data_IF_619544745174
#
_entry.id   IF_619544745174
#
_cell.length_a   1.000
_cell.length_b   1.000
_cell.length_c   1.000
_cell.angle_alpha   90.00
_cell.angle_beta   90.00
_cell.angle_gamma   90.00
#
_symmetry.space_group_name_H-M   'P 1'
#
loop_
_entity.id
_entity.type
_entity.pdbx_description
1 polymer ?
#
# COMPACT_ATOMS: atom_id res chain seq x y z
N UNK A 1 25.96 -15.98 -20.88
CA UNK A 1 24.81 -14.71 -20.05
C UNK A 1 23.80 -15.44 -19.77
N UNK A 2 23.03 -16.71 -20.84
CA UNK A 2 21.61 -17.15 -20.08
C UNK A 2 21.94 -18.22 -19.13
N UNK A 3 23.02 -18.71 -19.04
CA UNK A 3 23.28 -19.46 -17.72
C UNK A 3 23.51 -18.61 -16.12
N UNK A 4 23.67 -17.65 -16.51
CA UNK A 4 23.17 -17.23 -14.68
C UNK A 4 22.32 -16.79 -14.78
N UNK A 5 22.07 -15.95 -16.03
CA UNK A 5 20.20 -15.77 -15.67
C UNK A 5 19.40 -17.13 -15.11
N UNK A 6 19.67 -18.13 -15.49
CA UNK A 6 19.23 -19.57 -15.24
C UNK A 6 18.97 -19.42 -13.41
N UNK A 7 20.58 -19.77 -13.23
CA UNK A 7 20.63 -19.68 -12.07
C UNK A 7 20.09 -18.80 -10.97
N UNK A 8 20.08 -17.80 -11.69
CA UNK A 8 19.65 -16.32 -10.39
C UNK A 8 17.93 -16.69 -10.30
N UNK A 9 17.64 -17.26 -11.42
CA UNK A 9 15.91 -17.46 -11.15
C UNK A 9 15.88 -18.64 -10.73
N UNK A 10 16.57 -19.60 -10.96
CA UNK A 10 16.28 -20.97 -10.00
C UNK A 10 16.40 -20.82 -8.36
N UNK A 11 17.65 -19.74 -8.05
CA UNK A 11 17.63 -19.46 -6.75
C UNK A 11 16.80 -18.72 -5.89
N UNK A 12 15.93 -17.67 -6.90
CA UNK A 12 14.88 -16.67 -6.21
C UNK A 12 13.10 -17.91 -6.18
N UNK A 13 13.24 -18.69 -6.97
CA UNK A 13 12.10 -19.96 -6.94
C UNK A 13 12.14 -20.93 -5.51
N UNK A 14 13.47 -21.06 -5.32
CA UNK A 14 13.85 -21.87 -4.46
C UNK A 14 13.59 -20.98 -2.95
N UNK A 15 13.43 -19.82 -3.08
CA UNK A 15 13.28 -18.93 -1.87
C UNK A 15 12.04 -19.21 -1.22
N UNK A 16 12.03 -20.03 -0.36
CA UNK A 16 10.79 -20.19 0.81
C UNK A 16 9.90 -18.81 1.22
N UNK A 17 8.38 -18.87 0.52
CA UNK A 17 7.81 -17.52 0.62
C UNK A 17 7.87 -17.01 2.27
N UNK A 18 9.06 -16.23 2.55
CA UNK A 18 9.48 -16.01 3.88
C UNK A 18 7.95 -14.81 4.27
N UNK A 19 7.73 -15.18 5.51
CA UNK A 19 6.89 -14.46 6.26
C UNK A 19 7.66 -13.21 6.66
N UNK A 20 6.61 -11.77 7.08
CA UNK A 20 7.09 -10.70 7.73
C UNK A 20 7.69 -10.92 8.78
N UNK A 21 7.36 -11.93 9.55
CA UNK A 21 8.11 -12.33 10.55
C UNK A 21 9.52 -12.63 11.18
N UNK A 22 10.22 -13.75 9.88
CA UNK A 22 11.01 -13.77 9.44
C UNK A 22 12.22 -13.09 9.38
N UNK A 23 11.62 -11.64 8.68
CA UNK A 23 12.30 -10.32 8.15
C UNK A 23 13.32 -9.66 9.35
N UNK A 24 14.27 -9.09 9.06
CA UNK A 24 15.21 -8.44 10.19
C UNK A 24 14.68 -7.15 10.21
N UNK A 25 14.83 -7.01 11.29
CA UNK A 25 14.25 -5.42 11.80
C UNK A 25 14.60 -4.00 10.83
N UNK A 26 15.67 -4.21 10.21
CA UNK A 26 16.04 -2.78 9.24
C UNK A 26 15.29 -2.79 8.11
N UNK A 27 15.38 -4.15 7.75
CA UNK A 27 14.27 -4.26 7.09
C UNK A 27 12.43 -3.50 6.88
N UNK A 28 12.36 -4.67 8.27
CA UNK A 28 10.58 -3.84 8.41
C UNK A 28 10.47 -2.45 8.52
N UNK A 29 11.49 -2.18 8.70
CA UNK A 29 12.08 -0.40 9.53
C UNK A 29 11.99 -0.21 7.83
N UNK A 30 12.62 -0.07 6.88
CA UNK A 30 12.48 0.24 5.53
C UNK A 30 11.40 0.03 4.67
N UNK A 31 10.44 -1.34 4.85
CA UNK A 31 9.57 -1.00 4.20
C UNK A 31 8.20 -0.67 5.44
N UNK A 32 8.13 -0.54 6.63
CA UNK A 32 7.16 -0.20 6.86
C UNK A 32 7.19 1.56 6.71
N UNK A 33 8.33 2.11 7.05
CA UNK A 33 8.46 3.87 6.94
C UNK A 33 7.82 3.91 5.52
N UNK A 34 8.68 3.16 4.40
CA UNK A 34 8.19 3.33 2.62
C UNK A 34 6.85 3.13 3.09
N UNK A 35 6.24 2.51 2.51
CA UNK A 35 4.55 1.92 3.41
C UNK A 35 3.41 2.83 3.98
N UNK A 36 4.83 3.47 4.84
CA UNK A 36 4.15 4.79 6.09
C UNK A 36 3.53 5.64 4.80
N UNK A 37 5.06 6.05 4.16
CA UNK A 37 4.35 7.22 3.70
C UNK A 37 3.63 7.34 2.02
N UNK A 38 3.58 6.54 1.87
CA UNK A 38 3.28 5.73 0.28
C UNK A 38 1.51 6.36 1.21
N UNK A 39 1.29 5.14 2.19
CA UNK A 39 -0.20 5.68 2.56
C UNK A 39 -0.53 6.65 3.20
N UNK A 40 0.07 7.40 3.56
CA UNK A 40 0.08 8.74 4.10
C UNK A 40 -0.54 9.88 3.21
N UNK A 41 0.59 9.50 2.14
CA UNK A 41 0.35 10.94 0.91
C UNK A 41 -0.83 10.63 0.20
N UNK A 42 -1.62 9.48 -0.33
CA UNK A 42 -2.35 9.68 -1.04
C UNK A 42 -3.47 9.28 0.14
N UNK A 43 -3.67 9.02 1.53
CA UNK A 43 -4.36 9.18 2.61
C UNK A 43 -4.83 10.41 2.64
N UNK A 44 -3.87 11.56 2.66
CA UNK A 44 -4.39 13.15 2.58
C UNK A 44 -5.00 13.56 1.05
N UNK A 45 -4.13 13.21 -0.37
CA UNK A 45 -5.22 13.32 -1.08
C UNK A 45 -6.12 12.74 -1.37
N UNK A 46 -6.87 11.58 -0.86
CA UNK A 46 -8.39 10.96 -0.80
C UNK A 46 -8.95 11.67 -0.16
N UNK A 47 -8.64 11.89 1.24
CA UNK A 47 -9.03 13.20 2.50
C UNK A 47 -9.59 14.80 1.81
N UNK A 48 -9.23 15.11 1.24
CA UNK A 48 -8.47 16.44 0.29
C UNK A 48 -9.61 16.43 -0.65
N UNK A 49 -9.65 15.32 -1.81
CA UNK A 49 -10.84 15.09 -3.14
C UNK A 49 -12.42 14.60 -2.63
N UNK A 50 -12.08 13.43 -1.71
CA UNK A 50 -13.45 12.75 -1.28
C UNK A 50 -14.73 13.75 -1.36
N UNK A 51 -14.55 14.63 -0.13
CA UNK A 51 -15.57 15.98 0.01
C UNK A 51 -16.46 16.92 -1.62
N UNK A 52 -15.22 16.91 -1.97
CA UNK A 52 -15.44 17.77 -3.42
C UNK A 52 -15.93 16.65 -4.05
N UNK A 53 -15.40 15.77 -4.35
CA UNK A 53 -16.59 14.70 -5.54
C UNK A 53 -17.96 14.47 -4.83
N UNK A 54 -17.67 14.10 -3.30
CA UNK A 54 -19.29 14.05 -3.19
C UNK A 54 -20.08 14.88 -3.17
N UNK A 55 -19.56 16.51 -3.00
CA UNK A 55 -20.67 17.47 -3.09
C UNK A 55 -20.88 17.77 -4.28
N UNK A 56 -20.06 17.08 -5.29
CA UNK A 56 -19.82 17.45 -6.93
C UNK A 56 -21.54 16.55 -7.00
N UNK A 57 -21.58 15.15 -6.88
CA UNK A 57 -22.69 14.13 -6.98
C UNK A 57 -23.86 14.41 -6.39
N UNK A 58 -23.82 15.19 -5.28
CA UNK A 58 -24.82 15.31 -4.46
C UNK A 58 -25.76 16.95 -5.07
N UNK A 59 -24.73 17.82 -5.75
CA UNK A 59 -25.72 18.59 -6.53
C UNK A 59 -26.40 18.32 -7.55
N UNK A 60 -25.27 17.21 -8.82
CA UNK A 60 -26.28 16.68 -9.73
C UNK A 60 -27.20 15.25 -9.41
N UNK A 61 -27.44 15.79 -8.30
CA UNK A 61 -28.49 14.63 -7.84
C UNK A 61 -28.69 12.99 -8.54
N UNK A 62 -27.63 12.97 -9.09
CA UNK A 62 -27.12 11.70 -9.68
C UNK A 62 -25.50 11.25 -10.02
N UNK A 63 -25.19 9.81 -10.50
CA UNK A 63 -24.02 10.10 -11.36
C UNK A 63 -23.86 9.81 -12.34
N UNK A 64 -23.37 10.16 -13.32
CA UNK A 64 -22.90 10.50 -14.29
C UNK A 64 -21.68 9.39 -14.20
N UNK A 65 -21.37 9.32 -16.17
CA UNK A 65 -20.18 8.79 -16.50
C UNK A 65 -19.02 9.37 -15.83
N UNK A 66 -18.48 10.39 -15.91
CA UNK A 66 -17.58 10.67 -15.03
C UNK A 66 -17.65 10.98 -14.05
N UNK A 67 -18.44 11.06 -13.10
CA UNK A 67 -18.52 10.71 -11.97
C UNK A 67 -18.13 9.12 -11.16
N UNK A 68 -18.78 8.21 -12.46
CA UNK A 68 -18.33 7.15 -11.81
C UNK A 68 -16.68 6.90 -12.04
N UNK A 69 -15.96 7.36 -12.77
CA UNK A 69 -14.77 7.41 -13.78
C UNK A 69 -13.91 7.98 -12.43
N UNK A 70 -14.27 9.48 -11.85
CA UNK A 70 -13.77 9.59 -10.76
C UNK A 70 -13.35 9.06 -9.83
N UNK A 71 -15.00 8.59 -9.12
CA UNK A 71 -15.48 7.55 -7.59
C UNK A 71 -14.33 6.26 -8.14
N UNK A 72 -14.07 5.56 -9.84
CA UNK A 72 -13.54 4.64 -9.72
C UNK A 72 -11.82 4.72 -9.47
N UNK A 73 -11.57 5.87 -9.85
CA UNK A 73 -9.46 6.42 -9.77
C UNK A 73 -9.80 6.75 -8.06
N UNK A 74 -10.74 7.47 -6.96
CA UNK A 74 -10.87 7.93 -6.17
C UNK A 74 -10.75 6.02 -5.20
N UNK A 75 -11.25 5.52 -5.52
CA UNK A 75 -11.42 4.11 -5.29
C UNK A 75 -10.18 3.01 -4.80
N UNK A 76 -9.41 3.40 -6.18
CA UNK A 76 -8.36 2.82 -6.48
C UNK A 76 -7.22 3.41 -5.49
N UNK A 77 -7.22 4.69 -5.21
CA UNK A 77 -6.30 5.53 -4.77
C UNK A 77 -6.55 5.02 -2.86
N UNK A 78 -7.72 4.96 -2.90
CA UNK A 78 -8.41 4.65 -1.42
C UNK A 78 -7.21 3.00 -0.96
N UNK A 79 -7.70 2.41 -1.33
CA UNK A 79 -7.46 0.77 -1.82
C UNK A 79 -5.91 0.95 -2.20
N UNK A 80 -5.06 1.46 -2.55
CA UNK A 80 -3.43 1.66 -2.66
C UNK A 80 -3.32 2.07 -0.72
N UNK A 81 -3.89 3.27 -0.38
CA UNK A 81 -3.84 3.62 0.64
C UNK A 81 -4.03 2.26 2.19
N UNK A 82 -4.96 2.30 1.92
CA UNK A 82 -5.73 0.53 2.58
C UNK A 82 -3.96 -0.11 2.49
N UNK A 83 -4.24 -1.09 1.76
CA UNK A 83 -2.43 -2.21 1.32
C UNK A 83 -1.18 -2.04 1.53
N UNK A 84 -1.11 -0.42 1.84
CA UNK A 84 0.22 0.25 2.31
C UNK A 84 -0.30 0.74 3.87
N UNK A 85 -1.18 0.86 3.90
CA UNK A 85 -1.43 1.19 5.54
C UNK A 85 -1.64 -0.17 6.07
N UNK A 86 -2.05 -1.51 5.64
CA UNK A 86 -1.62 -2.75 6.76
C UNK A 86 -0.29 -2.87 6.23
N UNK A 87 0.56 -3.06 4.96
CA UNK A 87 2.00 -3.27 5.38
C UNK A 87 2.58 -2.43 6.66
N UNK A 88 2.59 -1.06 6.57
CA UNK A 88 3.08 -0.63 7.61
C UNK A 88 3.02 -0.49 8.97
N UNK A 89 1.49 -0.73 9.11
CA UNK A 89 0.89 -1.26 10.55
C UNK A 89 1.44 -3.28 10.72
N UNK A 90 1.32 -3.82 10.18
CA UNK A 90 2.15 -5.24 9.91
C UNK A 90 3.38 -4.75 10.60
N UNK A 91 4.46 -3.71 9.68
CA UNK A 91 5.66 -4.30 10.19
C UNK A 91 5.96 -2.92 11.62
N UNK A 92 5.00 -1.82 11.61
CA UNK A 92 5.19 -1.59 13.28
C UNK A 92 5.07 -2.52 14.42
N UNK A 93 3.92 -3.45 14.09
CA UNK A 93 3.33 -4.63 15.19
C UNK A 93 4.81 -5.52 15.62
N UNK A 94 5.47 -5.73 14.68
CA UNK A 94 6.75 -6.59 14.65
C UNK A 94 8.00 -5.79 14.82
N UNK A 95 8.18 -4.67 15.22
CA UNK A 95 9.16 -3.90 15.54
C UNK A 95 8.67 -3.42 17.24
N UNK A 96 7.41 -3.47 17.13
CA UNK A 96 6.98 -2.85 18.69
C UNK A 96 7.31 -4.27 19.60
N UNK A 97 7.05 -5.30 19.13
CA UNK A 97 7.02 -6.36 19.71
C UNK A 97 8.83 -6.76 19.94
N UNK A 98 9.15 -6.41 18.84
CA UNK A 98 10.74 -7.25 19.27
C UNK A 98 11.57 -5.93 20.02
N UNK A 99 11.18 -4.55 20.18
CA UNK A 99 12.40 -3.60 20.65
C UNK A 99 11.53 -3.01 21.77
N UNK A 100 10.09 -3.32 22.29
CA UNK A 100 9.84 -2.10 23.11
C UNK A 100 8.77 -3.12 24.00
N UNK A 101 8.43 -4.31 23.91
CA UNK A 101 8.01 -5.76 24.52
C UNK A 101 8.83 -6.30 25.98
#
# INVERSE_FOLDING_TARGET
>A
MKKAYKNIVLKFKKLKKREFKEMPDYLLVIFGASAFLISSYWGFVVTEVTPDFIRAVNKQAHIDILGISVGTILLALAAEVWFFGAIAFRCNNLLYERWFK
#
